data_IF_310163723946
#
_entry.id   IF_310163723946
#
_cell.length_a   1.000
_cell.length_b   1.000
_cell.length_c   1.000
_cell.angle_alpha   90.00
_cell.angle_beta   90.00
_cell.angle_gamma   90.00
#
_symmetry.space_group_name_H-M   'P 1'
#
loop_
_entity.id
_entity.type
_entity.pdbx_description
1 polymer ?
#
# COMPACT_ATOMS: atom_id res chain seq x y z
N UNK A 1 22.43 46.71 37.33
CA UNK A 1 21.83 45.27 37.23
C UNK A 1 21.69 44.62 36.05
N UNK A 2 22.51 44.08 35.44
CA UNK A 2 22.16 43.60 34.00
C UNK A 2 21.20 42.51 33.61
N UNK A 3 20.20 42.57 33.36
CA UNK A 3 19.11 41.76 32.69
C UNK A 3 19.58 41.29 31.58
N UNK A 4 20.39 39.68 31.34
CA UNK A 4 20.39 39.48 30.26
C UNK A 4 19.26 38.94 29.98
N UNK A 5 18.31 39.29 28.60
CA UNK A 5 17.68 38.50 27.99
C UNK A 5 18.04 37.13 27.41
N UNK A 6 18.01 35.56 27.99
CA UNK A 6 18.14 34.52 27.14
C UNK A 6 16.49 34.25 26.13
N UNK A 7 17.23 34.51 24.74
CA UNK A 7 16.00 34.15 23.77
C UNK A 7 15.92 32.57 23.44
N UNK A 8 15.36 32.03 24.44
CA UNK A 8 14.75 30.25 23.87
C UNK A 8 14.22 30.63 23.00
N UNK A 9 14.73 30.10 21.48
CA UNK A 9 14.19 29.42 20.45
C UNK A 9 13.29 28.26 20.20
N UNK A 10 11.65 28.57 20.08
CA UNK A 10 10.97 27.49 20.16
C UNK A 10 11.42 26.50 18.96
N UNK A 11 12.39 25.41 18.66
CA UNK A 11 12.63 24.61 17.43
C UNK A 11 10.87 23.83 17.53
N UNK A 12 10.12 24.58 16.44
CA UNK A 12 8.89 23.55 16.07
C UNK A 12 9.19 22.63 15.49
N UNK A 13 9.15 21.57 15.97
CA UNK A 13 9.66 20.11 15.63
C UNK A 13 7.90 20.27 14.85
N UNK A 14 8.07 19.48 13.82
CA UNK A 14 6.83 19.50 12.93
C UNK A 14 6.81 18.26 13.33
N UNK A 15 6.02 17.59 14.14
CA UNK A 15 5.58 16.30 14.30
C UNK A 15 4.93 15.71 12.45
N UNK A 16 6.24 14.92 11.95
CA UNK A 16 5.94 14.37 11.05
C UNK A 16 5.05 13.25 10.98
N UNK A 17 3.78 13.47 10.77
CA UNK A 17 2.86 12.12 10.70
C UNK A 17 3.22 10.91 9.95
N UNK A 18 3.03 9.97 10.25
CA UNK A 18 3.79 8.58 9.97
C UNK A 18 2.75 8.61 9.07
N UNK A 19 2.81 8.61 7.51
CA UNK A 19 1.91 8.16 6.93
C UNK A 19 1.67 6.84 6.56
N UNK A 20 0.54 6.56 6.56
CA UNK A 20 0.48 4.73 6.97
C UNK A 20 0.85 4.06 5.68
N UNK A 21 1.21 3.98 4.94
CA UNK A 21 1.72 3.53 3.68
C UNK A 21 1.34 1.49 3.80
N UNK A 22 0.91 1.57 2.71
CA UNK A 22 1.18 2.33 1.28
C UNK A 22 -0.39 2.79 1.57
N UNK A 23 -0.19 3.75 0.72
CA UNK A 23 -1.55 4.63 0.67
C UNK A 23 -1.69 5.36 -0.69
N UNK A 24 -3.18 5.85 -1.23
CA UNK A 24 -3.39 6.37 -2.53
C UNK A 24 -3.27 7.72 -2.29
N UNK A 25 -2.18 8.65 -3.30
CA UNK A 25 -2.28 9.94 -3.60
C UNK A 25 -2.97 10.07 -4.56
N UNK A 26 -3.33 11.32 -4.60
CA UNK A 26 -3.64 12.41 -6.06
C UNK A 26 -2.45 13.22 -6.56
N UNK A 27 -2.38 13.53 -7.87
CA UNK A 27 -1.52 14.80 -8.30
C UNK A 27 -1.98 15.91 -7.72
N UNK A 28 -1.81 16.60 -7.33
CA UNK A 28 -1.59 18.04 -7.20
C UNK A 28 -0.53 19.48 -7.03
N UNK A 29 -0.69 20.49 -7.86
CA UNK A 29 0.18 21.55 -7.86
C UNK A 29 1.05 21.38 -9.44
N UNK A 30 0.68 20.66 -9.87
CA UNK A 30 1.16 20.58 -11.64
C UNK A 30 0.28 21.03 -12.66
N UNK A 31 0.76 22.08 -12.97
CA UNK A 31 0.34 23.26 -14.38
C UNK A 31 -0.47 21.74 -14.98
N UNK A 32 -1.80 22.73 -15.85
CA UNK A 32 -2.66 21.64 -16.66
C UNK A 32 -2.02 20.93 -17.97
N UNK A 33 -0.62 21.76 -18.21
CA UNK A 33 0.35 21.68 -19.20
C UNK A 33 1.71 21.55 -19.54
N UNK A 34 1.56 20.30 -17.98
CA UNK A 34 2.84 19.65 -17.31
C UNK A 34 2.20 18.24 -17.08
N UNK A 35 3.36 17.87 -16.40
CA UNK A 35 3.30 16.56 -16.23
C UNK A 35 3.94 16.36 -14.65
N UNK A 36 3.94 15.40 -14.30
CA UNK A 36 4.41 14.87 -12.56
C UNK A 36 5.23 13.51 -13.31
N UNK A 37 6.69 13.56 -13.46
CA UNK A 37 7.67 12.40 -13.90
C UNK A 37 7.90 11.27 -12.78
N UNK A 38 7.99 10.29 -13.29
CA UNK A 38 8.06 9.26 -12.73
C UNK A 38 9.62 8.62 -12.77
N UNK A 39 10.61 8.64 -11.96
CA UNK A 39 11.70 8.72 -11.81
C UNK A 39 12.80 7.11 -11.60
N UNK A 40 13.76 6.49 -11.48
CA UNK A 40 14.57 5.62 -11.36
C UNK A 40 15.25 5.79 -10.36
N UNK A 41 15.41 6.53 -9.85
CA UNK A 41 15.55 6.69 -8.16
C UNK A 41 14.97 8.40 -7.62
N UNK A 42 14.95 8.26 -6.07
CA UNK A 42 14.42 9.24 -5.70
C UNK A 42 14.88 11.15 -5.60
N UNK A 43 15.42 10.91 -7.18
CA UNK A 43 16.09 12.56 -7.52
C UNK A 43 15.82 13.25 -8.71
N UNK A 44 16.13 14.31 -8.52
CA UNK A 44 15.23 14.90 -9.90
C UNK A 44 16.26 14.75 -11.19
N UNK A 45 17.33 14.50 -11.19
CA UNK A 45 18.06 14.02 -12.39
C UNK A 45 18.03 12.43 -12.42
N UNK A 46 17.45 11.89 -11.99
CA UNK A 46 17.68 10.22 -12.24
C UNK A 46 16.48 9.95 -13.96
N UNK A 47 16.63 8.69 -14.29
CA UNK A 47 16.47 8.72 -15.44
C UNK A 47 14.53 8.30 -15.25
N UNK A 48 13.95 8.83 -16.52
CA UNK A 48 12.55 9.19 -16.66
C UNK A 48 11.82 7.67 -17.01
N UNK A 49 11.02 7.06 -16.11
CA UNK A 49 10.31 5.99 -16.12
C UNK A 49 9.32 6.10 -16.97
N UNK A 50 8.36 7.25 -16.89
CA UNK A 50 7.35 7.56 -16.90
C UNK A 50 6.63 8.81 -16.40
N UNK A 51 5.07 9.27 -16.53
CA UNK A 51 5.10 10.50 -16.49
C UNK A 51 3.21 9.90 -15.92
N UNK A 52 2.54 11.08 -14.92
CA UNK A 52 1.36 10.86 -14.48
C UNK A 52 1.15 12.14 -15.41
N UNK A 53 -0.37 12.27 -15.30
CA UNK A 53 -1.52 13.66 -15.38
C UNK A 53 -1.34 14.23 -14.02
N UNK A 54 -1.54 15.52 -14.55
CA UNK A 54 -1.77 17.12 -13.43
C UNK A 54 -2.82 16.51 -12.36
N UNK A 55 -3.89 16.04 -12.81
CA UNK A 55 -4.96 15.41 -12.78
C UNK A 55 -5.14 14.21 -12.04
N UNK A 56 -3.99 13.05 -12.16
CA UNK A 56 -4.00 11.96 -12.02
C UNK A 56 -4.47 11.49 -10.52
N UNK A 57 -5.34 10.97 -10.22
CA UNK A 57 -6.02 10.04 -9.05
C UNK A 57 -5.17 8.37 -9.01
N UNK A 58 -5.82 7.37 -8.05
CA UNK A 58 -5.24 6.30 -8.21
C UNK A 58 -3.74 6.16 -7.78
N UNK A 59 -2.56 6.66 -7.37
CA UNK A 59 -1.33 6.46 -7.06
C UNK A 59 -1.13 6.18 -5.57
N UNK A 60 -0.96 4.65 -5.88
CA UNK A 60 -0.60 3.95 -5.01
C UNK A 60 0.97 4.45 -4.37
N UNK A 61 1.06 5.14 -3.54
CA UNK A 61 2.42 4.57 -2.71
C UNK A 61 2.90 3.88 -1.82
N UNK A 62 4.00 2.91 -2.32
CA UNK A 62 4.24 1.64 -1.30
C UNK A 62 5.05 2.30 -0.29
N UNK A 63 6.07 3.05 -0.35
CA UNK A 63 7.09 2.95 0.28
C UNK A 63 7.33 4.84 0.39
N UNK A 64 8.22 5.38 1.10
CA UNK A 64 8.81 6.78 1.10
C UNK A 64 10.62 6.30 1.42
N UNK A 65 11.04 7.72 0.48
CA UNK A 65 12.81 7.40 0.99
C UNK A 65 12.96 7.69 2.78
N UNK A 66 14.12 7.72 3.18
CA UNK A 66 14.65 8.19 4.15
C UNK A 66 13.82 9.61 4.86
N UNK A 67 13.93 10.53 3.62
CA UNK A 67 13.52 12.35 3.42
C UNK A 67 12.05 12.36 3.79
N UNK A 68 11.12 11.21 3.08
CA UNK A 68 9.80 11.52 3.06
C UNK A 68 9.56 12.30 1.89
N UNK A 69 10.71 12.68 0.70
CA UNK A 69 10.38 13.62 -0.20
C UNK A 69 10.19 12.83 -1.34
N UNK A 70 10.68 11.56 -1.76
CA UNK A 70 9.71 11.08 -2.55
C UNK A 70 8.89 9.75 -2.58
N UNK A 71 8.19 9.33 -2.95
CA UNK A 71 7.19 8.13 -2.97
C UNK A 71 7.88 7.47 -4.04
N UNK A 72 7.50 5.88 -3.52
CA UNK A 72 7.98 4.51 -4.75
C UNK A 72 6.29 4.29 -4.86
N UNK A 73 6.62 4.17 -5.89
CA UNK A 73 5.31 3.46 -6.73
C UNK A 73 5.41 2.17 -7.46
N UNK A 74 4.42 1.27 -7.46
CA UNK A 74 4.99 -0.06 -8.23
C UNK A 74 4.76 0.58 -10.13
N UNK A 75 5.87 -0.27 -10.71
CA UNK A 75 5.64 0.47 -12.20
C UNK A 75 5.33 -0.92 -13.40
N UNK A 76 5.42 -0.88 -14.31
CA UNK A 76 5.35 -1.94 -14.84
C UNK A 76 5.88 -2.97 -14.84
N UNK A 77 7.25 -3.67 -14.52
CA UNK A 77 8.12 -4.86 -13.98
C UNK A 77 8.86 -4.11 -12.74
N UNK A 78 8.85 -3.18 -12.18
CA UNK A 78 9.40 -2.79 -11.08
C UNK A 78 9.00 -1.45 -10.08
N UNK A 79 9.86 -0.67 -9.87
CA UNK A 79 9.34 0.62 -8.82
C UNK A 79 9.64 1.81 -9.72
N UNK A 80 9.25 2.76 -9.43
CA UNK A 80 9.53 4.43 -9.41
C UNK A 80 9.10 5.23 -8.30
N UNK A 81 9.93 6.64 -8.66
CA UNK A 81 10.08 7.59 -7.51
C UNK A 81 9.15 8.74 -8.08
N UNK A 82 8.29 9.66 -7.41
CA UNK A 82 7.66 10.55 -7.52
C UNK A 82 7.51 11.15 -6.36
N UNK A 83 7.69 12.66 -6.78
CA UNK A 83 8.38 13.80 -5.84
C UNK A 83 6.83 13.72 -5.07
N UNK A 84 6.72 14.10 -3.36
CA UNK A 84 5.95 13.79 -2.78
C UNK A 84 5.40 15.79 -2.70
N UNK A 85 6.25 15.98 -2.81
CA UNK A 85 6.05 18.11 -3.11
C UNK A 85 4.48 18.00 -4.02
N UNK A 86 3.78 16.95 -4.88
CA UNK A 86 3.37 17.24 -6.06
C UNK A 86 1.70 15.81 -5.65
N UNK A 87 2.32 15.41 -4.55
CA UNK A 87 0.88 14.22 -4.11
C UNK A 87 0.63 15.01 -2.53
N UNK A 88 -1.01 14.44 -3.02
CA UNK A 88 -1.71 14.98 -1.54
C UNK A 88 -2.23 13.18 -1.52
N UNK A 89 -2.82 12.90 -0.10
CA UNK A 89 -3.58 12.07 0.02
C UNK A 89 -4.73 12.37 0.26
N UNK A 90 -5.44 11.01 -0.68
CA UNK A 90 -7.13 10.86 -0.86
C UNK A 90 -7.64 10.12 0.28
N UNK A 91 -8.73 10.57 0.33
CA UNK A 91 -9.73 10.84 1.60
C UNK A 91 -10.26 8.92 1.27
N UNK A 92 -9.86 8.39 2.38
CA UNK A 92 -9.88 6.86 2.41
C UNK A 92 -8.75 6.18 1.69
N UNK A 93 -7.67 6.89 1.70
CA UNK A 93 -6.83 5.87 0.29
C UNK A 93 -6.02 5.10 1.09
N UNK A 94 -6.12 4.70 2.50
CA UNK A 94 -5.11 3.96 3.03
C UNK A 94 -5.98 2.92 4.44
N UNK A 95 -5.40 1.58 4.42
CA UNK A 95 -6.36 0.83 5.46
C UNK A 95 -6.26 1.62 6.68
N UNK A 96 -7.76 1.16 7.45
CA UNK A 96 -8.33 0.19 7.41
C UNK A 96 -9.81 0.35 6.14
N UNK A 97 -9.46 1.84 5.52
CA UNK A 97 -10.45 2.49 5.29
C UNK A 97 -10.77 2.59 3.20
N UNK A 98 -9.71 2.14 2.65
CA UNK A 98 -9.38 1.08 1.11
C UNK A 98 -11.05 0.05 1.09
N UNK A 99 -11.08 0.18 -0.26
CA UNK A 99 -12.49 -0.65 -0.79
C UNK A 99 -12.41 -2.38 -0.55
N UNK A 100 -11.10 -2.08 -1.17
CA UNK A 100 -10.33 -3.89 -0.99
C UNK A 100 -8.32 -4.35 -1.07
N UNK A 101 -8.12 -5.23 -1.00
CA UNK A 101 -7.07 -5.41 -1.21
C UNK A 101 -6.59 -6.76 -2.09
N UNK A 102 -6.09 -6.60 -2.68
CA UNK A 102 -5.31 -7.70 -3.70
C UNK A 102 -4.05 -8.25 -3.06
N UNK A 103 -4.31 -9.64 -2.94
CA UNK A 103 -3.22 -10.03 -2.18
C UNK A 103 -2.54 -11.52 -3.26
N UNK A 104 -1.17 -11.95 -3.37
CA UNK A 104 -0.96 -12.88 -4.27
C UNK A 104 0.62 -13.71 -3.93
N UNK A 105 0.88 -14.64 -4.40
CA UNK A 105 1.89 -15.31 -4.16
C UNK A 105 2.72 -16.01 -5.31
N UNK A 106 4.01 -15.97 -5.30
CA UNK A 106 4.62 -16.74 -6.69
C UNK A 106 5.19 -18.21 -6.49
N UNK A 107 4.83 -18.72 -5.27
CA UNK A 107 4.90 -20.09 -4.89
C UNK A 107 4.70 -20.61 -3.68
N UNK A 108 3.52 -21.33 -3.67
CA UNK A 108 2.72 -21.15 -5.08
C UNK A 108 2.11 -19.76 -5.46
N UNK A 109 1.87 -20.58 -6.55
CA UNK A 109 0.56 -19.23 -7.36
C UNK A 109 -0.36 -19.28 -6.51
N UNK A 110 -0.73 -17.99 -6.37
CA UNK A 110 -2.35 -18.03 -5.90
C UNK A 110 -2.41 -16.37 -5.70
N UNK A 111 -4.08 -16.33 -6.14
CA UNK A 111 -4.30 -14.76 -5.89
C UNK A 111 -5.68 -15.20 -4.79
N UNK A 112 -5.53 -13.87 -3.59
CA UNK A 112 -6.66 -13.58 -2.88
C UNK A 112 -7.01 -11.99 -3.34
N UNK A 113 -8.63 -11.66 -3.51
CA UNK A 113 -8.99 -10.16 -3.81
C UNK A 113 -10.04 -10.41 -2.46
N UNK A 114 -9.93 -9.26 -1.86
CA UNK A 114 -11.13 -9.21 -0.72
C UNK A 114 -11.52 -7.56 -0.60
N UNK A 115 -13.15 -7.43 -0.87
CA UNK A 115 -13.10 -6.32 -0.70
C UNK A 115 -14.36 -6.04 1.01
N UNK A 116 -13.82 -5.13 1.38
CA UNK A 116 -14.49 -4.97 2.68
C UNK A 116 -16.04 -4.92 2.88
N UNK A 117 -16.54 -6.08 3.39
CA UNK A 117 -18.26 -5.92 3.53
C UNK A 117 -18.84 -6.80 2.32
N UNK A 118 -18.19 -6.87 1.21
CA UNK A 118 -18.72 -7.70 0.33
C UNK A 118 -17.92 -8.86 -0.06
N UNK A 119 -17.66 -9.31 -0.70
CA UNK A 119 -16.93 -10.80 -1.34
C UNK A 119 -15.72 -10.70 -1.19
N UNK A 120 -15.21 -11.84 -1.38
CA UNK A 120 -13.97 -12.12 -1.42
C UNK A 120 -13.53 -13.53 -2.15
N UNK A 121 -12.67 -13.57 -3.08
CA UNK A 121 -12.34 -14.54 -4.68
C UNK A 121 -11.08 -14.67 -4.35
N UNK A 122 -10.91 -16.39 -4.10
CA UNK A 122 -9.77 -17.10 -4.02
C UNK A 122 -9.17 -17.81 -5.46
N UNK A 123 -8.30 -18.06 -5.72
CA UNK A 123 -7.89 -18.32 -7.24
C UNK A 123 -6.81 -18.53 -6.86
N UNK A 124 -6.28 -20.19 -8.04
CA UNK A 124 -4.93 -20.38 -7.99
C UNK A 124 -5.04 -21.07 -9.41
N UNK A 125 -4.04 -21.35 -10.46
CA UNK A 125 -3.73 -21.89 -11.69
C UNK A 125 -4.48 -22.85 -11.71
N UNK A 126 -4.41 -23.95 -10.79
CA UNK A 126 -4.91 -25.22 -10.95
C UNK A 126 -6.42 -25.97 -10.08
N UNK A 127 -6.93 -24.75 -9.38
CA UNK A 127 -8.36 -25.02 -9.34
C UNK A 127 -9.28 -24.00 -9.75
N UNK A 128 -10.42 -24.15 -9.37
CA UNK A 128 -11.39 -23.05 -10.13
C UNK A 128 -11.22 -22.48 -9.00
N UNK A 129 -12.22 -21.02 -9.31
CA UNK A 129 -11.96 -19.93 -8.57
C UNK A 129 -12.56 -20.00 -7.51
N UNK A 130 -12.65 -19.96 -6.06
CA UNK A 130 -13.81 -19.76 -4.73
C UNK A 130 -14.41 -18.62 -4.67
N UNK A 131 -15.58 -18.37 -4.44
CA UNK A 131 -15.94 -16.98 -4.25
C UNK A 131 -16.29 -17.01 -2.41
N UNK A 132 -16.41 -16.14 -1.65
CA UNK A 132 -16.53 -16.04 0.10
C UNK A 132 -17.21 -14.76 0.52
N UNK A 133 -18.32 -14.35 1.76
CA UNK A 133 -18.69 -13.50 1.95
C UNK A 133 -17.38 -12.88 3.05
N UNK A 134 -17.04 -11.51 2.86
CA UNK A 134 -16.35 -10.73 3.24
C UNK A 134 -16.60 -9.66 4.25
N UNK A 135 -16.22 -9.98 5.68
CA UNK A 135 -16.45 -8.87 6.67
C UNK A 135 -15.43 -7.63 6.07
N UNK A 136 -15.44 -6.94 7.43
CA UNK A 136 -14.94 -5.29 7.06
C UNK A 136 -13.12 -5.98 6.92
N UNK A 137 -12.41 -5.14 6.95
CA UNK A 137 -11.30 -4.60 7.81
C UNK A 137 -11.02 -3.93 9.25
N UNK A 138 -10.23 -5.09 9.92
CA UNK A 138 -9.87 -4.70 11.45
C UNK A 138 -8.60 -4.50 11.59
N UNK A 139 -8.07 -3.70 12.65
CA UNK A 139 -6.93 -3.17 12.92
C UNK A 139 -6.67 -4.04 14.19
N UNK A 140 -5.65 -4.96 14.29
CA UNK A 140 -5.10 -5.52 15.41
C UNK A 140 -5.51 -4.51 16.62
N UNK A 141 -5.94 -5.41 17.95
CA UNK A 141 -6.36 -4.58 18.93
C UNK A 141 -5.35 -4.56 19.66
N UNK A 142 -5.20 -3.12 20.09
CA UNK A 142 -3.51 -2.60 20.56
C UNK A 142 -2.42 -2.23 20.12
N UNK A 143 -2.50 -2.37 18.59
CA UNK A 143 -1.50 -1.95 17.71
C UNK A 143 -1.97 -1.13 16.27
N UNK A 144 -1.24 -0.48 15.60
CA UNK A 144 -1.44 -0.12 14.89
C UNK A 144 -1.83 -0.78 13.36
N UNK A 145 -1.06 -2.21 13.42
CA UNK A 145 -0.98 -2.98 12.31
C UNK A 145 -0.62 -4.10 13.12
N UNK A 146 -0.84 -5.05 12.77
CA UNK A 146 -1.55 -5.66 11.30
C UNK A 146 -3.16 -5.57 11.01
N UNK A 147 -3.49 -5.48 9.82
CA UNK A 147 -4.80 -5.44 9.62
C UNK A 147 -5.34 -7.13 9.10
N UNK A 148 -6.50 -6.74 9.43
CA UNK A 148 -7.31 -8.43 8.94
C UNK A 148 -8.66 -8.41 8.32
N UNK A 149 -8.57 -9.51 7.32
CA UNK A 149 -10.46 -9.79 7.06
C UNK A 149 -10.65 -10.90 6.97
N UNK A 150 -12.10 -11.37 7.20
CA UNK A 150 -12.25 -12.72 7.47
C UNK A 150 -13.11 -12.53 6.33
N UNK A 151 -13.14 -13.96 6.07
CA UNK A 151 -14.31 -14.14 4.84
C UNK A 151 -14.20 -15.72 4.96
N UNK A 152 -15.85 -15.84 4.68
CA UNK A 152 -16.41 -17.68 4.82
C UNK A 152 -17.83 -18.11 3.66
N UNK A 153 -17.74 -19.41 3.25
CA UNK A 153 -18.51 -20.01 2.47
C UNK A 153 -18.90 -21.11 3.14
N UNK A 154 -20.14 -21.85 2.60
CA UNK A 154 -20.06 -23.05 3.03
C UNK A 154 -19.32 -23.99 4.01
N UNK A 155 -17.75 -24.37 2.81
CA UNK A 155 -16.98 -24.97 2.67
C UNK A 155 -15.67 -24.61 2.89
N UNK A 156 -15.29 -23.81 3.09
CA UNK A 156 -14.07 -22.73 2.54
C UNK A 156 -14.15 -21.14 3.95
N UNK A 157 -13.10 -21.55 4.32
CA UNK A 157 -13.08 -20.19 5.01
C UNK A 157 -11.46 -19.40 4.83
N UNK A 158 -11.45 -18.22 4.99
CA UNK A 158 -10.46 -17.34 4.68
C UNK A 158 -9.84 -16.16 5.99
N UNK A 159 -8.73 -16.24 6.22
CA UNK A 159 -8.61 -15.61 7.21
C UNK A 159 -6.92 -14.54 7.19
N UNK A 160 -7.02 -13.35 6.07
CA UNK A 160 -6.32 -12.48 5.76
C UNK A 160 -5.77 -11.67 6.87
N UNK A 161 -3.97 -11.84 7.12
CA UNK A 161 -3.90 -10.74 8.03
C UNK A 161 -2.58 -9.98 6.63
N UNK A 162 -2.50 -8.71 6.45
CA UNK A 162 -2.30 -7.66 6.07
C UNK A 162 -1.15 -6.70 6.76
N UNK A 163 0.20 -6.88 6.56
CA UNK A 163 0.93 -5.88 7.17
C UNK A 163 2.12 -4.61 6.56
N UNK A 164 2.41 -3.81 7.05
CA UNK A 164 3.15 -2.56 5.93
C UNK A 164 4.42 -3.59 6.08
N UNK A 165 4.99 -3.42 5.00
CA UNK A 165 6.80 -3.93 4.40
C UNK A 165 6.72 -3.12 3.15
N UNK A 166 7.51 -2.76 3.36
CA UNK A 166 8.24 -1.30 2.52
C UNK A 166 9.25 -2.50 1.62
N UNK A 167 9.40 -3.59 1.35
CA UNK A 167 10.68 -4.48 0.55
C UNK A 167 9.21 -5.87 0.74
N UNK A 168 8.26 -6.24 0.35
CA UNK A 168 7.44 -7.32 -0.09
C UNK A 168 7.57 -7.10 -1.56
N UNK A 169 8.08 -8.62 -1.45
CA UNK A 169 8.36 -8.98 -2.82
C UNK A 169 8.04 -10.02 -3.67
N UNK A 170 7.63 -9.98 -5.03
CA UNK A 170 7.12 -11.09 -5.32
C UNK A 170 7.85 -12.84 -6.12
N UNK A 171 9.34 -11.86 -5.61
CA UNK A 171 10.49 -12.64 -5.97
C UNK A 171 10.69 -13.24 -7.78
N UNK A 172 9.74 -12.82 -8.35
CA UNK A 172 9.72 -12.80 -9.72
C UNK A 172 10.69 -11.83 -10.48
N UNK A 173 9.94 -10.63 -10.08
CA UNK A 173 10.12 -9.20 -10.17
C UNK A 173 10.66 -7.98 -9.62
N UNK A 174 11.06 -6.95 -9.94
CA UNK A 174 11.82 -6.10 -9.38
C UNK A 174 10.69 -5.10 -8.61
N UNK A 175 9.47 -5.48 -8.34
CA UNK A 175 8.53 -4.81 -8.01
C UNK A 175 8.45 -5.26 -6.67
N UNK A 176 8.48 -3.70 -5.85
CA UNK A 176 8.26 -3.81 -4.24
C UNK A 176 7.17 -3.08 -3.58
N UNK A 177 6.07 -3.68 -3.50
CA UNK A 177 4.62 -3.77 -2.74
C UNK A 177 4.63 -3.20 -0.64
N UNK A 178 3.86 -2.46 -0.68
CA UNK A 178 3.89 -1.62 0.80
C UNK A 178 3.00 -2.73 1.70
N UNK A 179 2.84 -3.83 1.29
CA UNK A 179 2.57 -5.10 2.35
C UNK A 179 2.72 -6.35 1.96
N UNK A 180 3.24 -7.04 2.80
CA UNK A 180 3.04 -8.20 3.48
C UNK A 180 1.74 -9.09 3.46
N UNK A 181 1.16 -10.14 3.13
CA UNK A 181 0.38 -10.59 3.54
C UNK A 181 0.39 -12.14 4.14
N UNK A 182 -0.53 -13.06 4.85
CA UNK A 182 0.00 -13.99 5.54
C UNK A 182 -1.94 -14.55 5.29
N UNK A 183 -2.70 -15.70 4.50
CA UNK A 183 -3.45 -15.88 4.28
C UNK A 183 -3.68 -17.39 4.87
N UNK A 184 -4.78 -17.26 6.00
CA UNK A 184 -4.59 -18.81 6.30
C UNK A 184 -6.19 -19.33 5.68
N UNK A 185 -6.33 -20.60 5.34
CA UNK A 185 -7.39 -21.21 4.38
C UNK A 185 -7.74 -22.08 5.43
N UNK A 186 -8.78 -22.82 5.83
CA UNK A 186 -9.33 -23.93 6.46
C UNK A 186 -11.06 -24.32 5.86
N UNK A 187 -11.35 -25.58 5.91
CA UNK A 187 -12.25 -26.59 5.35
C UNK A 187 -11.46 -26.67 4.06
N UNK A 188 -12.52 -26.92 3.11
CA UNK A 188 -11.80 -27.96 1.97
C UNK A 188 -10.55 -28.00 1.06
N UNK A 189 -9.90 -26.81 1.73
CA UNK A 189 -8.72 -26.36 1.20
C UNK A 189 -7.82 -25.84 2.66
N UNK A 190 -6.71 -26.15 3.17
CA UNK A 190 -6.19 -26.35 4.43
C UNK A 190 -4.93 -25.85 4.44
N UNK A 191 -4.51 -24.70 4.42
CA UNK A 191 -3.17 -24.20 4.67
C UNK A 191 -2.35 -22.48 4.80
N UNK A 192 -1.40 -22.47 5.29
CA UNK A 192 -0.90 -20.80 5.65
C UNK A 192 -0.55 -20.70 3.80
N UNK A 193 -0.61 -19.37 3.41
CA UNK A 193 0.19 -18.79 2.79
C UNK A 193 0.68 -17.56 2.52
N UNK A 194 2.18 -17.50 2.07
CA UNK A 194 2.90 -15.92 2.58
C UNK A 194 2.76 -15.78 1.55
N UNK A 195 2.72 -13.76 0.91
CA UNK A 195 3.03 -13.28 0.11
C UNK A 195 2.47 -11.43 -0.09
N UNK A 196 2.25 -10.71 -1.28
CA UNK A 196 2.28 -9.52 -1.18
C UNK A 196 1.08 -8.91 -1.50
N UNK A 197 0.50 -7.76 -0.62
CA UNK A 197 -0.40 -7.39 -1.43
C UNK A 197 -0.58 -5.69 -2.26
N UNK A 198 -1.71 -5.00 -2.90
CA UNK A 198 -1.77 -3.83 -3.26
C UNK A 198 -2.88 -3.64 -2.66
N UNK A 199 -3.37 -2.54 -2.86
CA UNK A 199 -4.57 -1.74 -2.61
C UNK A 199 -5.80 -2.05 -3.75
N UNK A 200 -6.93 -1.78 -3.52
CA UNK A 200 -7.98 -1.83 -4.24
C UNK A 200 -8.88 -0.54 -4.15
N UNK A 201 -9.54 -0.18 -5.35
CA UNK A 201 -10.67 0.85 -5.65
C UNK A 201 -11.89 -0.13 -5.98
#
# INVERSE_FOLDING_TARGET
MRLTFAITALLSASAATAQHLPAFHAVSGVAADDVLNIRAAPEAGADLLGTLAPDASGVEVSALNAAGTWGRIVTGEGVGWVSMAFLVPEAKGSLPQVEGLRCFGTEPFWSYEVRQGELATWNTPDSPEETLQAGPFETAGGRLWPYSAVAGADHLQAVLVASPEAQCSDGMSDRLYGLSATLVLTGRISGTLSGCCELMR
#
